data_IF_121082127762
#
_entry.id   IF_121082127762
#
_cell.length_a   1.000
_cell.length_b   1.000
_cell.length_c   1.000
_cell.angle_alpha   90.00
_cell.angle_beta   90.00
_cell.angle_gamma   90.00
#
_symmetry.space_group_name_H-M   'P 1'
#
loop_
_entity.id
_entity.type
_entity.pdbx_description
1 polymer ?
#
# COMPACT_ATOMS: atom_id res chain seq x y z
N UNK A 1 -0.38 -8.08 -25.86
CA UNK A 1 -0.64 -6.84 -25.18
C UNK A 1 -0.06 -5.37 -25.46
N UNK A 2 -0.51 -4.15 -25.30
CA UNK A 2 0.12 -3.07 -25.04
C UNK A 2 1.75 -3.09 -24.74
N UNK A 3 2.39 -2.50 -25.60
CA UNK A 3 4.50 -2.47 -24.70
C UNK A 3 4.06 -1.11 -24.02
N UNK A 4 5.25 -1.27 -23.10
CA UNK A 4 5.20 0.32 -22.64
C UNK A 4 4.78 1.96 -22.05
N UNK A 5 5.44 2.13 -23.51
CA UNK A 5 4.47 3.29 -24.04
C UNK A 5 3.21 3.66 -24.43
N UNK A 6 2.62 2.53 -24.68
CA UNK A 6 1.00 2.37 -25.16
C UNK A 6 0.53 2.19 -23.97
N UNK A 7 0.90 1.14 -23.20
CA UNK A 7 0.24 0.64 -21.04
C UNK A 7 0.07 2.38 -21.02
N UNK A 8 1.51 3.19 -20.68
CA UNK A 8 1.65 4.91 -20.26
C UNK A 8 0.34 5.53 -21.00
N UNK A 9 0.27 5.46 -22.38
CA UNK A 9 -0.75 6.70 -23.31
C UNK A 9 -2.16 5.93 -22.80
N UNK A 10 -2.43 4.40 -22.79
CA UNK A 10 -3.98 4.37 -22.25
C UNK A 10 -4.26 4.68 -20.76
N UNK A 11 -3.25 4.67 -20.04
CA UNK A 11 -3.44 5.03 -18.80
C UNK A 11 -3.33 6.49 -18.78
N UNK A 12 -3.19 7.36 -19.36
CA UNK A 12 -3.34 8.78 -19.07
C UNK A 12 -4.68 9.24 -19.60
N UNK A 13 -4.68 8.91 -20.55
CA UNK A 13 -5.94 8.86 -21.66
C UNK A 13 -7.36 8.23 -20.68
N UNK A 14 -7.06 7.36 -19.55
CA UNK A 14 -8.15 6.75 -18.98
C UNK A 14 -8.30 7.52 -17.69
N UNK A 15 -7.32 8.06 -17.20
CA UNK A 15 -7.14 9.13 -16.32
C UNK A 15 -7.84 10.30 -16.83
N UNK A 16 -7.44 10.97 -17.85
CA UNK A 16 -8.03 12.32 -18.53
C UNK A 16 -9.83 11.99 -18.48
N UNK A 17 -9.99 10.80 -19.02
CA UNK A 17 -11.38 10.93 -18.83
C UNK A 17 -12.66 10.06 -17.66
N UNK A 18 -11.78 9.93 -16.20
CA UNK A 18 -12.30 10.37 -15.21
C UNK A 18 -12.11 11.26 -14.79
N UNK A 19 -11.11 12.71 -15.12
CA UNK A 19 -11.07 13.77 -14.61
C UNK A 19 -12.26 14.51 -15.38
N UNK A 20 -12.05 14.41 -16.64
CA UNK A 20 -13.49 15.01 -17.55
C UNK A 20 -14.33 14.69 -16.77
N UNK A 21 -15.06 13.37 -16.39
CA UNK A 21 -16.28 12.93 -15.52
C UNK A 21 -16.31 13.64 -13.92
N UNK A 22 -15.38 14.31 -13.71
CA UNK A 22 -15.52 14.72 -12.13
C UNK A 22 -15.51 13.99 -11.20
N UNK A 23 -14.45 12.76 -11.80
CA UNK A 23 -13.70 12.31 -10.18
C UNK A 23 -12.43 12.60 -10.26
N UNK A 24 -12.11 12.15 -9.05
CA UNK A 24 -10.58 12.89 -8.36
C UNK A 24 -9.56 11.63 -7.78
N UNK A 25 -8.38 11.82 -8.18
CA UNK A 25 -7.88 10.44 -8.11
C UNK A 25 -7.33 10.04 -6.28
N UNK A 26 -7.55 8.44 -5.99
CA UNK A 26 -7.20 8.56 -4.46
C UNK A 26 -5.62 8.05 -4.02
N UNK A 27 -5.61 7.74 -5.52
CA UNK A 27 -4.14 6.86 -5.53
C UNK A 27 -3.98 5.57 -5.95
N UNK A 28 -2.91 4.92 -6.37
CA UNK A 28 -2.78 3.53 -7.14
C UNK A 28 -3.48 3.65 -7.91
N UNK A 29 -4.05 3.87 -9.23
CA UNK A 29 -4.98 3.44 -9.80
C UNK A 29 -6.71 3.73 -9.49
N UNK A 30 -6.91 4.29 -8.40
CA UNK A 30 -7.82 4.66 -7.66
C UNK A 30 -8.50 6.07 -7.89
N UNK A 31 -9.82 5.83 -8.23
CA UNK A 31 -10.70 7.15 -8.48
C UNK A 31 -12.48 7.46 -7.75
N UNK A 32 -12.29 8.55 -6.91
CA UNK A 32 -13.96 8.44 -6.70
C UNK A 32 -14.66 9.69 -6.85
N UNK A 33 -15.33 10.03 -7.05
CA UNK A 33 -16.42 10.73 -6.66
C UNK A 33 -16.04 11.88 -5.73
N UNK A 34 -16.16 13.20 -5.54
CA UNK A 34 -16.12 14.02 -4.29
C UNK A 34 -17.14 13.50 -3.15
N UNK A 35 -18.37 13.13 -3.91
CA UNK A 35 -19.14 12.81 -3.30
C UNK A 35 -18.73 11.84 -2.00
N UNK A 36 -18.10 10.38 -2.73
CA UNK A 36 -17.80 9.60 -1.86
C UNK A 36 -17.17 9.47 -0.68
N UNK A 37 -16.96 8.44 -0.17
CA UNK A 37 -16.46 8.37 1.20
C UNK A 37 -14.92 8.21 1.72
N UNK A 38 -13.96 7.49 0.57
CA UNK A 38 -13.06 7.71 -0.13
C UNK A 38 -12.28 9.01 -0.36
N UNK A 39 -13.09 9.97 -0.90
CA UNK A 39 -12.35 11.06 -1.19
C UNK A 39 -12.78 11.81 -0.01
N UNK A 40 -13.95 11.82 0.73
CA UNK A 40 -13.89 12.40 2.25
C UNK A 40 -12.78 11.82 3.22
N UNK A 41 -12.35 11.17 2.98
CA UNK A 41 -11.12 10.25 4.13
C UNK A 41 -10.33 11.22 3.54
N UNK A 42 -9.87 11.08 2.75
CA UNK A 42 -8.36 11.49 1.72
C UNK A 42 -8.56 13.11 1.99
N UNK A 43 -9.24 13.66 2.28
CA UNK A 43 -9.25 14.77 2.43
C UNK A 43 -8.79 15.44 4.05
N UNK A 44 -9.74 14.43 4.79
CA UNK A 44 -10.00 14.11 6.14
C UNK A 44 -8.50 13.46 7.20
N UNK A 45 -7.28 12.69 6.35
CA UNK A 45 -6.44 12.39 6.16
C UNK A 45 -6.46 10.98 7.14
N UNK A 46 -7.77 10.53 7.01
CA UNK A 46 -8.43 9.28 7.52
C UNK A 46 -8.38 7.99 6.71
N UNK A 47 -7.90 8.51 5.17
CA UNK A 47 -7.66 7.01 4.35
C UNK A 47 -6.94 5.91 5.06
N UNK A 48 -7.28 4.51 4.65
CA UNK A 48 -6.52 3.59 5.07
C UNK A 48 -6.45 2.63 3.89
N UNK A 49 -5.45 1.89 3.91
CA UNK A 49 -5.29 0.67 2.73
C UNK A 49 -4.84 -0.67 3.30
N UNK A 50 -5.80 -1.79 2.76
CA UNK A 50 -5.56 -3.23 3.22
C UNK A 50 -5.44 -3.44 1.91
N UNK A 51 -5.61 -5.21 2.34
CA UNK A 51 -5.10 -6.10 1.02
C UNK A 51 -6.21 -5.86 -0.18
N UNK A 52 -7.44 -5.67 0.22
CA UNK A 52 -8.37 -5.14 -0.94
C UNK A 52 -8.58 -4.07 -1.54
N UNK A 53 -8.14 -2.76 -0.75
CA UNK A 53 -7.51 -1.36 -1.53
C UNK A 53 -7.70 -0.32 -0.64
N UNK A 54 -7.84 0.95 -0.81
CA UNK A 54 -8.29 2.06 -0.26
C UNK A 54 -9.22 1.91 0.09
N UNK A 55 -9.78 1.97 1.56
CA UNK A 55 -10.92 2.21 2.34
C UNK A 55 -10.77 3.72 3.15
N UNK A 56 -12.39 3.93 3.30
CA UNK A 56 -12.35 5.59 3.99
C UNK A 56 -12.18 5.07 5.72
N UNK A 57 -11.77 4.15 5.94
CA UNK A 57 -11.57 3.91 7.66
C UNK A 57 -10.55 2.98 7.93
N UNK A 58 -9.91 2.97 9.28
CA UNK A 58 -8.85 1.68 9.46
C UNK A 58 -9.97 0.30 9.65
N UNK A 59 -9.84 -0.88 9.65
CA UNK A 59 -10.32 -1.83 10.29
C UNK A 59 -9.23 -2.71 11.18
N UNK A 60 -9.64 -2.89 12.44
CA UNK A 60 -8.50 -3.56 13.30
C UNK A 60 -8.79 -5.12 13.01
N UNK A 61 -9.86 -5.87 12.35
CA UNK A 61 -9.53 -6.96 11.63
C UNK A 61 -10.21 -6.96 11.08
N UNK A 62 -9.80 -7.54 9.78
CA UNK A 62 -10.03 -8.50 8.12
C UNK A 62 -9.85 -9.57 8.44
N UNK A 63 -11.13 -10.49 8.37
CA UNK A 63 -11.09 -12.02 8.05
C UNK A 63 -11.40 -11.96 6.55
N UNK A 64 -10.50 -13.14 6.09
CA UNK A 64 -10.42 -13.14 4.62
C UNK A 64 -11.50 -15.11 4.22
N UNK A 65 -12.13 -14.56 3.39
CA UNK A 65 -13.35 -16.00 3.46
C UNK A 65 -13.23 -16.12 2.09
N UNK A 66 -13.09 -17.58 1.84
CA UNK A 66 -12.71 -18.61 0.66
C UNK A 66 -10.88 -18.50 0.66
N UNK A 67 -10.62 -19.46 -0.59
CA UNK A 67 -9.42 -19.63 -0.46
C UNK A 67 -8.88 -18.58 -1.45
N UNK A 68 -7.23 -18.89 -1.05
CA UNK A 68 -6.15 -17.54 -1.13
C UNK A 68 -6.20 -16.16 -0.53
N UNK A 69 -7.46 -15.93 0.15
CA UNK A 69 -7.74 -14.59 0.89
C UNK A 69 -6.96 -14.69 2.33
N UNK A 70 -6.68 -13.55 2.46
CA UNK A 70 -5.42 -12.45 3.30
C UNK A 70 -6.76 -12.13 4.47
N UNK A 71 -6.33 -12.36 5.65
CA UNK A 71 -6.81 -11.99 7.00
C UNK A 71 -5.97 -11.18 7.24
N UNK A 72 -5.85 -9.66 7.86
CA UNK A 72 -5.29 -9.16 8.37
C UNK A 72 -5.72 -8.16 10.26
N UNK A 73 -5.05 -8.84 11.02
CA UNK A 73 -5.10 -8.35 12.35
C UNK A 73 -4.31 -7.09 12.82
N UNK A 74 -3.70 -6.34 12.22
CA UNK A 74 -3.23 -5.45 12.39
C UNK A 74 -0.93 -5.95 12.97
N UNK A 75 -1.73 -7.02 13.80
CA UNK A 75 -0.18 -7.99 14.84
C UNK A 75 0.30 -8.65 13.95
N UNK A 76 -0.83 -9.32 12.63
CA UNK A 76 -0.83 -10.61 12.05
C UNK A 76 -1.22 -10.78 10.95
N UNK A 77 -0.69 -11.31 9.68
CA UNK A 77 -1.21 -11.52 8.47
C UNK A 77 -1.55 -13.21 8.74
N UNK A 78 -2.41 -13.66 7.89
CA UNK A 78 -2.96 -15.21 7.58
C UNK A 78 -3.42 -15.30 6.23
N UNK A 79 -2.68 -15.95 5.29
CA UNK A 79 -3.32 -16.33 4.28
C UNK A 79 -4.12 -17.87 4.17
N UNK A 80 -5.00 -17.83 3.50
CA UNK A 80 -5.85 -19.41 3.02
C UNK A 80 -5.01 -20.13 2.21
N UNK A 81 -5.49 -21.45 2.17
CA UNK A 81 -5.15 -22.25 1.11
C UNK A 81 -5.12 -21.95 -0.25
N UNK A 82 -4.66 -21.66 -1.54
CA UNK A 82 -4.64 -21.82 -2.38
C UNK A 82 -5.46 -22.25 -3.36
N UNK A 83 -5.24 -24.01 -3.17
CA UNK A 83 -6.24 -24.89 -4.00
C UNK A 83 -7.46 -25.09 -3.02
N UNK A 84 -8.47 -25.17 -4.03
CA UNK A 84 -10.03 -25.30 -3.40
C UNK A 84 -10.33 -26.01 -2.93
N UNK A 85 -9.31 -27.54 -3.33
CA UNK A 85 -9.54 -28.73 -2.79
C UNK A 85 -9.07 -28.99 -1.65
N UNK A 86 -8.03 -28.31 -0.87
CA UNK A 86 -7.28 -28.39 0.03
C UNK A 86 -8.31 -27.08 1.01
N UNK A 87 -8.49 -26.06 0.59
CA UNK A 87 -9.47 -25.05 1.13
C UNK A 87 -10.95 -25.93 1.96
N UNK A 88 -11.72 -26.27 0.61
CA UNK A 88 -12.71 -27.21 0.87
C UNK A 88 -12.73 -28.31 1.95
N UNK A 89 -11.54 -28.90 1.70
CA UNK A 89 -11.35 -30.14 2.51
C UNK A 89 -11.13 -29.79 4.13
N UNK A 90 -10.04 -29.27 4.79
CA UNK A 90 -10.43 -28.35 5.65
C UNK A 90 -11.50 -27.46 6.28
N UNK A 91 -12.14 -26.58 6.14
CA UNK A 91 -13.29 -25.90 6.02
C UNK A 91 -14.22 -27.37 6.30
N UNK A 92 -14.50 -28.39 5.76
CA UNK A 92 -15.45 -29.33 6.07
C UNK A 92 -15.21 -30.73 6.91
N UNK A 93 -13.89 -30.21 7.62
CA UNK A 93 -13.32 -31.01 8.33
C UNK A 93 -13.67 -29.91 9.58
N UNK A 94 -13.75 -28.66 10.11
CA UNK A 94 -13.80 -27.75 10.86
C UNK A 94 -12.73 -27.11 11.14
N UNK A 95 -11.79 -27.37 10.39
CA UNK A 95 -10.31 -26.72 10.06
C UNK A 95 -9.96 -25.30 9.87
N UNK A 96 -9.44 -24.43 10.69
CA UNK A 96 -9.33 -22.77 9.60
C UNK A 96 -7.98 -23.21 8.51
N UNK A 97 -8.62 -23.00 7.50
CA UNK A 97 -7.78 -23.54 5.99
C UNK A 97 -6.50 -22.58 6.06
N UNK A 98 -5.72 -22.27 6.90
CA UNK A 98 -4.78 -21.48 6.67
C UNK A 98 -3.67 -22.25 5.97
N UNK A 99 -3.01 -21.22 5.26
CA UNK A 99 -1.70 -22.10 4.32
C UNK A 99 -0.63 -21.56 5.09
N UNK A 100 -0.70 -20.37 5.07
CA UNK A 100 0.63 -19.18 5.89
C UNK A 100 0.12 -18.52 6.47
N UNK A 101 0.80 -18.15 7.54
CA UNK A 101 0.62 -16.86 8.30
C UNK A 101 2.03 -16.00 8.81
N UNK A 102 1.65 -14.51 9.20
CA UNK A 102 3.02 -13.99 9.95
C UNK A 102 3.09 -13.07 10.85
N UNK A 103 3.57 -13.76 12.16
CA UNK A 103 3.07 -12.36 12.87
C UNK A 103 4.24 -11.20 12.85
N UNK A 104 3.68 -10.50 12.86
CA UNK A 104 4.39 -8.99 12.83
C UNK A 104 5.37 -8.47 14.13
N UNK A 105 6.51 -8.36 14.21
CA UNK A 105 7.73 -7.65 14.76
C UNK A 105 7.15 -6.07 14.77
N UNK A 106 7.94 -5.31 16.51
CA UNK A 106 7.70 -4.34 16.28
C UNK A 106 8.34 -3.52 15.34
N UNK A 107 9.49 -4.24 14.95
CA UNK A 107 10.02 -3.52 13.48
C UNK A 107 9.36 -3.56 12.66
N UNK A 108 8.40 -4.42 12.29
CA UNK A 108 7.45 -4.85 10.87
C UNK A 108 5.93 -3.82 11.30
N UNK A 109 5.88 -3.11 12.66
CA UNK A 109 4.64 -2.41 12.62
C UNK A 109 5.12 -1.21 12.66
N UNK A 110 6.49 -0.60 12.74
CA UNK A 110 7.05 0.50 12.41
C UNK A 110 7.15 0.81 10.96
N UNK A 111 7.16 -0.38 9.80
CA UNK A 111 7.97 0.10 8.63
C UNK A 111 6.66 -0.45 8.17
N UNK A 112 5.40 -0.93 8.61
CA UNK A 112 3.68 -1.31 8.12
C UNK A 112 3.38 0.44 8.21
N UNK A 113 3.88 0.96 9.20
CA UNK A 113 2.91 2.14 9.41
C UNK A 113 3.73 3.57 8.09
N UNK A 114 4.91 3.49 7.99
CA UNK A 114 5.75 3.86 7.48
C UNK A 114 4.85 3.97 5.59
N UNK A 115 4.79 2.83 5.36
CA UNK A 115 4.44 2.36 3.97
C UNK A 115 2.93 2.76 3.80
N UNK A 116 1.88 2.88 5.07
CA UNK A 116 0.90 2.91 4.75
C UNK A 116 0.50 4.63 4.70
N UNK A 117 1.37 5.32 5.29
CA UNK A 117 1.44 6.74 5.57
C UNK A 117 2.07 7.44 3.82
N UNK A 118 3.45 6.58 3.57
CA UNK A 118 3.11 6.98 1.69
C UNK A 118 2.01 6.72 1.00
N UNK A 119 1.29 5.34 0.94
CA UNK A 119 0.29 4.87 0.44
C UNK A 119 -1.00 5.66 0.57
N UNK A 120 -1.34 6.49 1.76
CA UNK A 120 -2.39 7.24 1.77
C UNK A 120 -2.50 8.90 1.94
N UNK A 121 -1.41 9.09 2.37
CA UNK A 121 -1.08 10.46 2.36
C UNK A 121 0.12 11.11 1.79
N UNK A 122 0.79 10.33 1.38
CA UNK A 122 2.31 11.18 0.37
C UNK A 122 3.22 11.36 1.08
N UNK A 123 3.11 11.23 2.29
CA UNK A 123 4.01 11.62 3.61
C UNK A 123 4.46 10.58 4.22
N UNK A 124 5.62 10.42 4.98
CA UNK A 124 5.98 10.00 6.40
C UNK A 124 6.92 10.58 7.27
N UNK A 125 6.76 10.82 8.92
CA UNK A 125 7.67 11.53 9.48
C UNK A 125 8.46 9.74 9.99
N UNK A 126 9.72 9.99 9.66
CA UNK A 126 10.40 8.89 9.96
C UNK A 126 11.58 9.33 11.21
N UNK A 127 11.31 10.57 11.77
CA UNK A 127 12.41 10.39 13.06
C UNK A 127 12.23 9.67 14.15
N UNK A 128 11.14 9.20 14.27
CA UNK A 128 10.31 8.09 15.58
C UNK A 128 10.53 6.50 14.67
N UNK A 129 11.28 5.49 15.55
CA UNK A 129 11.14 4.16 15.26
C UNK A 129 12.37 3.73 14.39
N UNK A 130 12.78 4.13 13.50
CA UNK A 130 13.92 3.53 12.58
C UNK A 130 14.97 4.21 13.18
N UNK A 131 16.03 3.45 13.23
CA UNK A 131 17.47 3.54 13.61
C UNK A 131 18.11 4.47 12.05
N UNK A 132 19.40 4.48 12.87
CA UNK A 132 20.15 5.42 11.66
C UNK A 132 20.73 4.52 10.76
N UNK A 133 21.09 3.12 10.95
CA UNK A 133 21.28 2.51 9.88
C UNK A 133 19.99 1.93 9.03
N UNK A 134 18.98 1.63 9.34
CA UNK A 134 18.00 1.41 8.55
C UNK A 134 17.52 2.57 7.44
N UNK A 135 17.65 3.71 8.42
CA UNK A 135 17.27 5.37 7.69
C UNK A 135 18.51 5.40 6.45
N UNK A 136 19.53 5.49 6.80
CA UNK A 136 20.69 4.76 5.40
C UNK A 136 20.48 4.37 4.18
N UNK A 137 19.86 3.57 4.48
CA UNK A 137 19.34 1.66 3.80
C UNK A 137 18.09 2.56 2.85
N UNK A 138 17.48 3.05 3.75
CA UNK A 138 16.05 3.10 2.72
C UNK A 138 16.61 4.37 2.02
N UNK A 139 17.33 5.57 2.41
CA UNK A 139 17.81 6.75 1.57
C UNK A 139 18.47 6.35 0.49
N UNK A 140 19.84 4.83 0.45
CA UNK A 140 20.48 4.40 -0.63
C UNK A 140 19.44 3.60 -1.69
N UNK A 141 18.36 3.34 -0.88
CA UNK A 141 17.39 2.45 -1.82
C UNK A 141 16.68 3.78 -2.73
N UNK A 142 16.16 4.67 -2.39
CA UNK A 142 15.68 5.86 -3.17
C UNK A 142 16.23 6.53 -3.60
N UNK A 143 17.88 6.45 -3.96
CA UNK A 143 18.43 7.50 -4.33
C UNK A 143 17.82 7.75 -6.05
N UNK A 144 17.71 6.95 -6.77
CA UNK A 144 17.24 7.55 -7.86
C UNK A 144 15.93 8.55 -8.06
N UNK A 145 15.37 7.80 -7.14
CA UNK A 145 13.97 8.96 -7.22
C UNK A 145 13.98 10.34 -6.08
N UNK A 146 15.49 10.11 -5.34
CA UNK A 146 15.84 11.34 -4.98
C UNK A 146 16.42 12.54 -6.27
N UNK A 147 17.76 11.37 -6.57
CA UNK A 147 18.20 12.49 -7.82
C UNK A 147 17.26 12.51 -9.49
N UNK A 148 15.76 12.13 -9.06
CA UNK A 148 15.02 12.66 -10.09
C UNK A 148 14.14 13.87 -9.53
N UNK A 149 14.67 13.92 -8.49
CA UNK A 149 13.58 15.40 -8.00
C UNK A 149 12.16 14.76 -7.34
N UNK A 150 11.57 13.42 -7.36
CA UNK A 150 9.86 13.03 -7.34
C UNK A 150 9.89 12.93 -5.93
N UNK A 151 10.94 12.94 -4.51
CA UNK A 151 10.53 13.24 -3.46
C UNK A 151 11.61 14.20 -2.88
N UNK A 152 10.95 14.79 -1.60
CA UNK A 152 11.77 15.78 -0.67
C UNK A 152 11.86 14.88 0.49
N UNK A 153 13.09 15.27 0.95
CA UNK A 153 13.55 14.58 2.49
C UNK A 153 14.14 15.79 3.04
N UNK A 154 13.62 15.68 4.28
CA UNK A 154 14.11 16.90 5.19
C UNK A 154 14.46 16.00 6.59
N UNK A 155 14.98 16.06 7.47
CA UNK A 155 15.48 15.87 9.03
C UNK A 155 13.94 14.48 9.80
N UNK A 156 13.05 15.16 9.38
CA UNK A 156 12.13 14.74 10.24
C UNK A 156 11.21 13.66 9.18
N UNK A 157 11.18 14.05 7.87
CA UNK A 157 9.95 13.75 6.78
C UNK A 157 10.36 13.86 5.56
N UNK A 158 9.62 12.45 4.70
CA UNK A 158 9.61 11.94 3.42
C UNK A 158 8.68 12.94 3.16
N UNK A 159 8.03 13.21 1.65
CA UNK A 159 7.24 14.12 0.79
C UNK A 159 7.35 13.81 -0.37
N UNK A 160 6.11 12.55 -1.26
CA UNK A 160 6.37 12.68 -2.17
C UNK A 160 5.90 13.66 -2.72
N UNK A 161 6.32 14.23 -3.92
CA UNK A 161 5.67 15.42 -4.78
C UNK A 161 4.74 14.70 -6.07
N UNK A 162 4.24 15.62 -6.56
CA UNK A 162 2.99 15.50 -7.24
C UNK A 162 3.73 14.33 -8.70
N UNK A 163 4.63 14.87 -8.97
CA UNK A 163 5.58 14.02 -10.58
C UNK A 163 6.12 12.94 -9.39
N UNK A 164 5.89 12.48 -8.29
CA UNK A 164 6.41 11.21 -8.10
C UNK A 164 5.40 10.62 -7.79
N UNK A 165 4.03 11.18 -7.74
CA UNK A 165 2.83 10.26 -6.84
C UNK A 165 2.68 8.82 -7.66
N UNK A 166 3.02 9.01 -9.02
CA UNK A 166 2.80 8.04 -9.76
C UNK A 166 4.44 6.40 -9.35
N UNK A 167 4.83 6.82 -8.82
CA UNK A 167 5.80 6.12 -8.31
C UNK A 167 5.97 6.09 -7.15
N UNK A 168 4.64 5.83 -6.19
CA UNK A 168 4.62 6.10 -5.14
C UNK A 168 5.12 4.56 -4.64
N UNK A 169 4.11 3.82 -5.23
CA UNK A 169 4.79 2.08 -5.28
C UNK A 169 6.37 1.60 -5.07
N UNK A 170 6.93 2.19 -5.77
CA UNK A 170 8.66 2.47 -5.64
C UNK A 170 9.23 2.85 -4.30
N UNK A 171 8.53 3.68 -4.03
CA UNK A 171 8.87 4.90 -2.98
C UNK A 171 8.31 3.61 -1.61
N UNK A 172 7.66 3.26 -1.42
CA UNK A 172 7.07 2.38 -0.03
C UNK A 172 7.90 1.05 -0.28
N UNK A 173 8.43 0.52 -1.75
CA UNK A 173 8.88 -0.95 -1.53
C UNK A 173 10.64 -0.47 -1.03
N UNK A 174 10.90 0.68 -1.16
CA UNK A 174 11.80 0.98 -0.37
C UNK A 174 11.94 0.80 1.26
N UNK A 175 10.98 1.04 1.79
CA UNK A 175 10.47 0.71 3.52
C UNK A 175 10.71 -1.10 3.18
N UNK A 176 10.52 -1.89 2.22
CA UNK A 176 10.26 -2.84 2.34
C UNK A 176 11.76 -3.78 2.69
N UNK A 177 11.93 -3.86 3.50
CA UNK A 177 13.39 -4.53 3.92
C UNK A 177 13.10 -6.32 4.00
N UNK A 178 12.12 -6.63 3.81
CA UNK A 178 11.82 -7.80 3.51
C UNK A 178 12.01 -8.73 1.72
N UNK A 179 12.15 -7.78 0.84
CA UNK A 179 11.62 -8.08 -0.84
C UNK A 179 12.77 -8.35 -0.93
N UNK A 180 13.87 -8.23 -0.69
CA UNK A 180 15.19 -8.91 -0.74
C UNK A 180 16.10 -9.75 -0.46
N UNK A 181 15.30 -10.30 0.62
CA UNK A 181 15.44 -11.47 1.34
C UNK A 181 15.05 -12.74 0.51
#
# INVERSE_FOLDING_TARGET
LPKDSEKRHLYELGKQLFFENGYVEIGMDHFALPSDSLHKAMEAKKLHRNFMGYTAGKTELMIGLGMSSISDSWYAFAQNEKDIDDYTKKVNQGIIPIFRGHLLTAKDLIIRKHILNLMCNLETEWNVGLGAQVKSEIIQRLKAIIDDGLIEISENKITVKEEGSMFVRNIFMAFDLRLIE
#
